data_IF_976685947727
#
_entry.id   IF_976685947727
#
_cell.length_a   1.000
_cell.length_b   1.000
_cell.length_c   1.000
_cell.angle_alpha   90.00
_cell.angle_beta   90.00
_cell.angle_gamma   90.00
#
_symmetry.space_group_name_H-M   'P 1'
#
loop_
_entity.id
_entity.type
_entity.pdbx_description
1 polymer ?
#
# COMPACT_ATOMS: atom_id res chain seq x y z
N UNK A 1 -10.76 11.59 6.79
CA UNK A 1 -10.60 10.68 7.29
C UNK A 1 -10.02 10.60 6.51
N UNK A 2 -8.72 9.75 6.65
CA UNK A 2 -7.51 9.62 6.56
C UNK A 2 -7.50 8.50 5.73
N UNK A 3 -6.90 9.04 4.16
CA UNK A 3 -6.77 7.36 3.44
C UNK A 3 -5.51 6.96 4.17
N UNK A 4 -5.53 5.99 3.84
CA UNK A 4 -3.78 5.20 4.42
C UNK A 4 -3.21 5.53 2.70
N UNK A 5 -3.18 6.78 2.55
CA UNK A 5 -2.35 6.79 1.09
C UNK A 5 -2.67 6.31 0.12
N UNK A 6 -3.97 6.70 -0.38
CA UNK A 6 -4.96 5.95 -0.89
C UNK A 6 -5.40 4.52 -1.23
N UNK A 7 -5.31 3.79 0.31
CA UNK A 7 -5.83 2.66 -0.07
C UNK A 7 -7.06 2.73 1.32
N UNK A 8 -7.73 1.52 0.85
CA UNK A 8 -8.93 1.43 2.01
C UNK A 8 -8.51 1.08 3.29
N UNK A 9 -10.00 1.34 4.01
CA UNK A 9 -9.36 0.54 5.62
C UNK A 9 -8.89 -0.85 5.74
N UNK A 10 -9.25 -1.49 4.49
CA UNK A 10 -9.16 -2.84 4.45
C UNK A 10 -8.09 -2.92 3.57
N UNK A 11 -8.22 -2.38 2.79
CA UNK A 11 -6.33 -2.44 1.86
C UNK A 11 -5.25 -2.37 2.95
N UNK A 12 -5.45 -0.98 3.57
CA UNK A 12 -4.47 -1.15 4.70
C UNK A 12 -4.14 -2.02 5.38
N UNK A 13 -4.97 -2.60 6.04
CA UNK A 13 -5.07 -4.32 7.03
C UNK A 13 -4.37 -4.69 6.47
N UNK A 14 -5.00 -5.27 5.41
CA UNK A 14 -4.00 -6.40 4.34
C UNK A 14 -2.54 -5.39 4.51
N UNK A 15 -2.06 -4.57 3.82
CA UNK A 15 -0.88 -4.37 3.34
C UNK A 15 -0.16 -4.39 4.89
N UNK A 16 -0.72 -3.79 6.39
CA UNK A 16 0.03 -4.27 7.77
C UNK A 16 0.24 -5.55 7.80
N UNK A 17 -0.20 -7.25 7.15
CA UNK A 17 -0.54 -7.57 7.26
C UNK A 17 1.01 -8.23 6.25
N UNK A 18 0.90 -7.94 5.52
CA UNK A 18 2.22 -7.90 4.12
C UNK A 18 4.00 -7.35 4.66
N UNK A 19 3.73 -6.24 5.16
CA UNK A 19 4.61 -5.64 5.87
C UNK A 19 5.45 -6.12 6.67
N UNK A 20 4.44 -6.91 7.70
CA UNK A 20 5.08 -7.48 8.94
C UNK A 20 5.38 -8.99 8.61
N UNK A 21 5.30 -9.15 7.72
CA UNK A 21 5.97 -10.52 7.07
C UNK A 21 7.26 -10.56 6.59
N UNK A 22 8.36 -11.44 6.58
CA UNK A 22 9.47 -11.44 5.85
C UNK A 22 9.66 -12.57 4.54
N UNK A 23 8.67 -12.94 4.23
CA UNK A 23 8.66 -13.77 2.94
C UNK A 23 7.03 -13.58 2.24
N UNK A 24 6.78 -14.26 0.78
CA UNK A 24 5.48 -13.93 0.38
C UNK A 24 4.34 -15.12 1.43
N UNK A 25 3.23 -14.98 1.13
CA UNK A 25 2.09 -15.45 2.01
C UNK A 25 1.05 -15.97 1.12
N UNK A 26 1.17 -17.30 1.28
CA UNK A 26 -0.09 -17.79 0.34
C UNK A 26 -1.43 -17.28 0.42
N UNK A 27 -2.45 -17.77 -0.60
CA UNK A 27 -3.70 -17.26 -0.57
C UNK A 27 -4.03 -17.61 0.88
N UNK A 28 -4.13 -18.82 0.80
CA UNK A 28 -5.03 -19.57 2.01
C UNK A 28 -4.21 -19.03 3.58
N UNK A 29 -3.09 -18.67 3.23
CA UNK A 29 -3.04 -17.99 4.74
C UNK A 29 -3.38 -16.81 4.95
N UNK A 30 -3.61 -15.81 3.88
CA UNK A 30 -4.39 -14.52 3.89
C UNK A 30 -5.87 -14.62 4.47
N UNK A 31 -6.42 -15.10 3.80
CA UNK A 31 -7.67 -15.44 3.70
C UNK A 31 -7.12 -16.21 5.45
N UNK A 32 -6.77 -16.97 5.89
CA UNK A 32 -7.18 -17.71 7.33
C UNK A 32 -6.78 -16.59 8.18
N UNK A 33 -5.89 -15.16 7.99
CA UNK A 33 -5.64 -14.43 9.05
C UNK A 33 -6.67 -13.26 8.88
N UNK A 34 -7.37 -13.25 7.49
CA UNK A 34 -8.50 -12.41 7.94
C UNK A 34 -10.00 -12.61 8.66
N UNK A 35 -10.45 -14.06 8.46
CA UNK A 35 -11.23 -14.40 8.88
C UNK A 35 -10.83 -14.75 10.48
N UNK A 36 -9.49 -15.28 10.67
CA UNK A 36 -9.04 -16.04 11.95
C UNK A 36 -9.04 -14.73 13.03
N UNK A 37 -8.07 -13.90 12.49
CA UNK A 37 -7.59 -12.53 13.11
C UNK A 37 -8.37 -11.11 13.25
N UNK A 38 -8.69 -10.95 12.02
CA UNK A 38 -9.97 -9.71 11.75
C UNK A 38 -11.04 -9.67 11.86
N UNK A 39 -11.63 -11.22 12.05
CA UNK A 39 -12.56 -11.57 12.17
C UNK A 39 -13.64 -10.97 11.09
N UNK A 40 -13.42 -10.94 9.42
CA UNK A 40 -13.88 -10.72 8.57
C UNK A 40 -15.10 -11.87 7.79
N UNK A 41 -14.95 -13.18 8.09
CA UNK A 41 -15.86 -14.17 7.72
C UNK A 41 -16.16 -13.66 6.12
N UNK A 42 -14.77 -13.75 5.54
CA UNK A 42 -15.24 -13.53 3.94
C UNK A 42 -14.62 -14.77 3.30
N UNK A 43 -15.30 -14.52 1.99
CA UNK A 43 -15.25 -15.96 1.21
C UNK A 43 -14.11 -15.87 0.29
N UNK A 44 -13.38 -16.93 -0.04
CA UNK A 44 -12.04 -16.46 -1.15
C UNK A 44 -12.63 -15.69 -2.41
N UNK A 45 -13.56 -15.29 -2.83
CA UNK A 45 -13.59 -14.57 -3.78
C UNK A 45 -13.64 -13.20 -3.51
N UNK A 46 -14.03 -12.53 -1.88
CA UNK A 46 -13.95 -11.40 -1.80
C UNK A 46 -12.77 -11.10 -1.47
N UNK A 47 -11.82 -11.80 -1.07
CA UNK A 47 -10.20 -11.66 -0.62
C UNK A 47 -9.58 -11.68 -2.12
N UNK A 48 -9.73 -12.39 -3.08
CA UNK A 48 -9.16 -12.37 -4.24
C UNK A 48 -9.56 -10.89 -5.10
N UNK A 49 -10.51 -9.90 -4.53
CA UNK A 49 -11.00 -9.28 -4.86
C UNK A 49 -10.09 -7.93 -4.89
N UNK A 50 -9.94 -8.01 -3.47
CA UNK A 50 -9.03 -6.83 -2.86
C UNK A 50 -7.63 -6.76 -3.42
N UNK A 51 -7.50 -8.28 -3.54
CA UNK A 51 -5.78 -8.66 -3.83
C UNK A 51 -5.83 -8.00 -5.05
N UNK A 52 -6.49 -8.48 -5.74
CA UNK A 52 -6.63 -7.76 -7.40
C UNK A 52 -6.68 -6.59 -7.67
N UNK A 53 -7.19 -5.77 -6.91
CA UNK A 53 -7.30 -4.44 -6.54
C UNK A 53 -5.86 -3.61 -6.36
N UNK A 54 -5.29 -4.22 -5.38
CA UNK A 54 -3.89 -3.84 -4.35
C UNK A 54 -2.84 -4.06 -5.46
N UNK A 55 -3.38 -5.35 -5.81
CA UNK A 55 -2.06 -5.32 -7.06
C UNK A 55 -2.47 -4.27 -8.45
N UNK A 56 -3.37 -3.88 -9.13
CA UNK A 56 -3.63 -2.66 -10.28
C UNK A 56 -2.93 -1.38 -9.03
N UNK A 57 -2.83 -1.41 -8.17
CA UNK A 57 -3.02 0.22 -7.56
C UNK A 57 -0.57 -0.23 -7.97
N UNK A 58 -0.49 -1.08 -7.67
CA UNK A 58 0.69 -1.61 -7.50
C UNK A 58 1.61 -1.59 -6.10
N UNK A 59 1.01 -1.73 -5.22
CA UNK A 59 1.41 -1.95 -3.68
C UNK A 59 1.90 -3.34 -3.31
N UNK A 60 1.30 -4.20 -4.37
CA UNK A 60 1.28 -5.67 -4.20
C UNK A 60 1.73 -6.37 -5.07
N UNK A 61 2.40 -7.16 -4.71
CA UNK A 61 2.83 -8.25 -5.73
C UNK A 61 2.85 -9.57 -5.48
N UNK A 62 2.97 -10.49 -6.49
CA UNK A 62 2.18 -11.79 -6.28
C UNK A 62 3.15 -12.55 -7.23
N UNK A 63 3.52 -13.99 -6.57
CA UNK A 63 4.72 -14.73 -6.98
C UNK A 63 3.73 -16.14 -7.03
N UNK A 64 3.84 -17.10 -8.04
CA UNK A 64 3.11 -18.30 -8.27
C UNK A 64 4.43 -19.72 -8.08
N UNK A 65 4.20 -20.28 -7.36
CA UNK A 65 5.04 -21.90 -7.44
C UNK A 65 4.09 -23.02 -7.56
N UNK A 66 4.19 -23.41 -9.06
CA UNK A 66 3.03 -24.71 -8.79
C UNK A 66 1.70 -24.14 -8.81
N UNK A 67 0.73 -24.50 -8.37
CA UNK A 67 -0.19 -23.99 -8.33
C UNK A 67 -0.90 -22.96 -7.16
N UNK A 68 0.05 -22.64 -6.62
CA UNK A 68 -0.05 -21.66 -5.31
C UNK A 68 0.61 -20.53 -5.79
N UNK A 69 -0.10 -19.37 -5.34
CA UNK A 69 -0.01 -18.23 -5.77
C UNK A 69 0.65 -17.30 -4.19
N UNK A 70 1.37 -16.81 -3.96
CA UNK A 70 1.85 -15.66 -2.55
C UNK A 70 1.66 -14.63 -3.25
N UNK A 71 1.17 -13.67 -1.99
CA UNK A 71 1.49 -12.24 -2.09
C UNK A 71 2.39 -11.66 -1.05
N UNK A 72 3.37 -10.78 -1.51
CA UNK A 72 3.98 -9.54 -1.02
C UNK A 72 3.94 -8.13 -1.33
N UNK A 73 4.33 -7.43 -0.18
CA UNK A 73 4.02 -5.96 -0.33
C UNK A 73 5.28 -5.78 -1.40
N UNK A 74 4.68 -4.73 -2.35
CA UNK A 74 5.47 -4.40 -3.34
C UNK A 74 6.59 -3.11 -2.60
N UNK A 75 6.13 -2.77 -1.83
CA UNK A 75 6.43 -1.26 -1.51
C UNK A 75 6.68 -1.11 -0.22
N UNK A 76 7.15 -0.40 0.53
CA UNK A 76 7.33 -0.33 2.25
C UNK A 76 6.24 0.55 2.26
N UNK A 77 6.00 0.70 3.57
CA UNK A 77 5.05 1.89 3.63
C UNK A 77 5.58 3.35 3.81
N UNK A 78 6.61 3.51 3.66
CA UNK A 78 7.61 4.32 3.38
C UNK A 78 7.33 4.85 2.57
N UNK A 79 7.83 3.88 1.01
CA UNK A 79 7.61 3.98 -0.34
C UNK A 79 6.41 4.50 -0.39
N UNK A 80 5.18 4.12 -0.45
CA UNK A 80 3.91 4.04 -0.51
C UNK A 80 3.57 5.44 -0.06
N UNK A 81 4.04 5.83 0.75
CA UNK A 81 3.92 7.46 1.72
C UNK A 81 4.31 8.13 0.84
N UNK A 82 5.27 8.18 0.41
CA UNK A 82 6.09 8.87 -0.92
C UNK A 82 5.50 9.23 -1.88
N UNK A 83 4.91 8.13 -2.53
CA UNK A 83 4.77 8.01 -3.88
C UNK A 83 2.69 8.13 -3.64
N UNK A 84 2.08 8.83 -2.61
CA UNK A 84 0.91 9.55 -2.14
C UNK A 84 1.14 10.79 -2.52
N UNK A 85 2.35 11.14 -1.58
CA UNK A 85 2.62 12.43 -1.60
C UNK A 85 2.71 12.90 -2.67
N UNK A 86 3.66 12.13 -3.93
CA UNK A 86 3.94 12.44 -5.44
C UNK A 86 2.83 12.90 -5.77
N UNK A 87 1.88 11.70 -6.14
CA UNK A 87 0.67 12.30 -6.57
C UNK A 87 -0.14 13.23 -6.16
N UNK A 88 -0.73 13.51 -4.75
CA UNK A 88 -0.89 14.88 -4.30
C UNK A 88 -0.91 15.30 -5.02
N UNK A 89 0.62 15.70 -4.94
CA UNK A 89 1.49 17.59 -5.58
C UNK A 89 1.31 17.59 -6.81
N UNK A 90 1.23 16.74 -7.56
CA UNK A 90 0.79 16.60 -9.02
C UNK A 90 -0.55 16.95 -8.78
N UNK A 91 -1.19 16.25 -8.42
CA UNK A 91 -3.03 16.67 -8.67
C UNK A 91 -2.80 18.71 -7.96
N UNK A 92 -2.57 18.49 -6.75
CA UNK A 92 -2.93 20.42 -6.33
C UNK A 92 -1.90 20.86 -6.93
N UNK A 93 -0.80 21.11 -7.60
CA UNK A 93 -0.06 21.95 -8.18
C UNK A 93 0.35 21.18 -9.67
N UNK A 94 -0.67 21.24 -10.34
CA UNK A 94 -0.41 21.30 -11.61
C UNK A 94 0.49 20.60 -12.41
N UNK A 95 1.20 19.78 -11.66
CA UNK A 95 2.75 19.09 -11.88
C UNK A 95 4.21 19.45 -12.06
N UNK A 96 3.63 20.89 -10.84
CA UNK A 96 4.62 21.56 -10.53
C UNK A 96 5.33 21.46 -8.98
N UNK A 97 5.37 19.99 -9.29
CA UNK A 97 6.30 19.35 -7.99
C UNK A 97 7.17 20.42 -7.85
N UNK A 98 8.18 20.42 -8.88
CA UNK A 98 9.72 21.13 -8.83
C UNK A 98 9.40 22.67 -7.97
N UNK A 99 8.50 23.25 -7.79
CA UNK A 99 7.85 24.32 -7.77
C UNK A 99 7.88 24.19 -6.18
N UNK A 100 7.23 23.34 -5.51
CA UNK A 100 7.10 22.63 -4.08
C UNK A 100 8.03 22.14 -3.26
N UNK A 101 8.97 21.79 -4.47
CA UNK A 101 10.25 21.28 -3.61
C UNK A 101 10.88 22.56 -3.27
N UNK A 102 11.09 23.34 -4.33
CA UNK A 102 11.93 24.96 -4.09
C UNK A 102 11.20 25.21 -3.07
N UNK A 103 9.86 25.43 -2.60
CA UNK A 103 9.53 26.05 -1.53
C UNK A 103 9.48 25.43 -0.49
N UNK A 104 9.60 24.15 -0.48
CA UNK A 104 9.79 23.40 1.14
C UNK A 104 11.38 23.41 1.38
N UNK A 105 11.94 23.15 0.33
CA UNK A 105 13.75 23.54 0.75
C UNK A 105 13.97 24.30 1.23
N UNK A 106 13.31 26.00 0.68
CA UNK A 106 13.99 27.05 1.25
C UNK A 106 13.09 27.18 2.76
N UNK A 107 12.18 26.76 3.19
CA UNK A 107 11.92 26.86 4.79
C UNK A 107 12.46 26.07 5.37
N UNK A 108 13.20 24.33 5.06
CA UNK A 108 13.98 23.75 5.46
C UNK A 108 14.89 24.80 5.95
N UNK A 109 16.15 25.03 4.91
CA UNK A 109 16.76 26.06 4.65
C UNK A 109 16.81 26.96 6.40
N UNK A 110 15.41 27.95 6.45
CA UNK A 110 15.34 28.72 7.10
C UNK A 110 15.25 28.07 8.78
N UNK A 111 14.80 26.83 8.63
CA UNK A 111 14.76 25.81 10.13
C UNK A 111 16.01 25.33 10.56
N UNK A 112 16.99 24.70 9.88
CA UNK A 112 17.97 24.31 9.92
C UNK A 112 18.83 24.92 10.61
N UNK A 113 18.97 26.20 10.16
CA UNK A 113 19.81 27.20 10.41
C UNK A 113 19.02 28.09 11.68
#
# INVERSE_FOLDING_TARGET
MESHYGLSDIEYELMQLFWSSDHPLPFADVLAYCNDTLKRDWAATTLHTYLTRMIQKEVLGSTRKGYKRSYFAKVSEAQLSCNYANDFLKGSFGGSLKNLLLTLTSESKLTKD
#
